data_IF_652735243655
#
_entry.id   IF_652735243655
#
_cell.length_a   1.000
_cell.length_b   1.000
_cell.length_c   1.000
_cell.angle_alpha   90.00
_cell.angle_beta   90.00
_cell.angle_gamma   90.00
#
_symmetry.space_group_name_H-M   'P 1'
#
loop_
_entity.id
_entity.type
_entity.pdbx_description
1 polymer ?
#
# COMPACT_ATOMS: atom_id res chain seq x y z
N UNK A 1 -13.52 3.03 -30.35
CA UNK A 1 -12.89 4.33 -30.06
C UNK A 1 -13.14 3.83 -28.33
N UNK A 2 -12.13 4.05 -27.62
CA UNK A 2 -11.83 3.48 -26.78
C UNK A 2 -12.14 5.13 -26.05
N UNK A 3 -13.00 5.03 -24.23
CA UNK A 3 -12.88 6.72 -23.42
C UNK A 3 -11.41 6.72 -23.36
N UNK A 4 -10.75 5.84 -23.21
CA UNK A 4 -9.70 6.64 -22.88
C UNK A 4 -8.47 7.26 -25.08
N UNK A 5 -8.98 6.65 -25.58
CA UNK A 5 -8.53 7.27 -27.26
C UNK A 5 -9.62 8.15 -27.10
N UNK A 6 -10.88 8.66 -26.81
CA UNK A 6 -11.46 10.02 -27.08
C UNK A 6 -11.10 10.93 -26.44
N UNK A 7 -10.50 10.13 -24.58
CA UNK A 7 -10.15 11.42 -24.16
C UNK A 7 -9.00 12.21 -24.77
N UNK A 8 -7.67 11.28 -25.07
CA UNK A 8 -6.42 11.85 -25.59
C UNK A 8 -6.79 12.59 -26.97
N UNK A 9 -7.41 12.18 -27.58
CA UNK A 9 -8.00 13.35 -28.85
C UNK A 9 -8.33 14.64 -28.62
N UNK A 10 -9.84 14.84 -27.77
CA UNK A 10 -10.17 15.89 -27.07
C UNK A 10 -9.24 17.20 -26.41
N UNK A 11 -8.23 16.61 -25.70
CA UNK A 11 -7.30 17.12 -25.31
C UNK A 11 -5.83 17.31 -26.06
N UNK A 12 -5.93 16.29 -26.83
CA UNK A 12 -4.13 16.36 -27.78
C UNK A 12 -3.18 16.02 -26.58
N UNK A 13 -3.87 14.80 -26.26
CA UNK A 13 -2.51 14.48 -25.39
C UNK A 13 -1.84 13.05 -26.37
N UNK A 14 -0.64 12.82 -25.44
CA UNK A 14 0.55 11.91 -26.69
C UNK A 14 -0.63 10.48 -26.43
N UNK A 15 -0.62 9.59 -27.06
CA UNK A 15 -0.25 8.27 -26.79
C UNK A 15 0.73 7.54 -25.99
N UNK A 16 0.07 7.33 -24.90
CA UNK A 16 1.12 7.11 -23.60
C UNK A 16 1.40 5.35 -24.65
N UNK A 17 2.73 5.02 -24.50
CA UNK A 17 3.30 3.69 -24.67
C UNK A 17 3.12 2.52 -23.59
N UNK A 18 3.14 3.25 -22.75
CA UNK A 18 2.82 2.37 -21.51
C UNK A 18 1.40 2.33 -20.68
N UNK A 19 1.58 0.95 -20.03
CA UNK A 19 -0.02 0.55 -19.52
C UNK A 19 -0.05 1.53 -18.61
N UNK A 20 -0.92 2.23 -17.67
CA UNK A 20 -0.77 2.43 -16.39
C UNK A 20 -1.23 0.99 -15.42
N UNK A 21 -0.22 1.03 -14.29
CA UNK A 21 -0.79 -0.14 -13.49
C UNK A 21 -1.97 0.04 -13.25
N UNK A 22 -2.74 -1.02 -12.86
CA UNK A 22 -4.17 -1.56 -12.54
C UNK A 22 -3.97 -2.05 -11.12
N UNK A 23 -4.27 -0.81 -10.10
CA UNK A 23 -4.65 -1.48 -8.65
C UNK A 23 -6.23 -2.10 -8.36
N UNK A 24 -6.30 -3.07 -7.75
CA UNK A 24 -7.14 -3.83 -7.19
C UNK A 24 -7.41 -3.52 -5.89
N UNK A 25 -8.85 -3.00 -5.89
CA UNK A 25 -9.48 -3.04 -4.27
C UNK A 25 -10.31 -3.71 -3.97
N UNK A 26 -10.00 -4.09 -2.49
CA UNK A 26 -10.74 -5.12 -1.84
C UNK A 26 -11.83 -4.72 -1.10
N UNK A 27 -11.30 -3.94 0.13
CA UNK A 27 -11.86 -3.47 0.90
C UNK A 27 -11.53 -4.63 2.21
N UNK A 28 -13.01 -4.61 2.28
CA UNK A 28 -13.39 -5.97 4.03
C UNK A 28 -13.11 -7.06 2.88
N UNK A 29 -13.58 -7.74 2.00
CA UNK A 29 -13.72 -8.61 1.19
C UNK A 29 -12.79 -9.05 0.54
N UNK A 30 -11.61 -9.02 1.42
CA UNK A 30 -9.99 -9.26 1.21
C UNK A 30 -9.32 -10.42 0.49
N UNK A 31 -10.49 -11.56 0.75
CA UNK A 31 -10.38 -12.80 0.56
C UNK A 31 -11.08 -13.16 -0.97
N UNK A 32 -12.38 -13.30 -0.75
CA UNK A 32 -12.77 -13.30 -2.21
C UNK A 32 -12.33 -12.67 -3.70
N UNK A 33 -12.35 -10.92 -2.81
CA UNK A 33 -11.84 -10.28 -3.93
C UNK A 33 -10.63 -10.61 -4.54
N UNK A 34 -9.62 -11.42 -4.02
CA UNK A 34 -8.37 -11.25 -4.53
C UNK A 34 -8.32 -12.77 -5.81
N UNK A 35 -9.13 -13.54 -5.88
CA UNK A 35 -8.86 -14.55 -6.71
C UNK A 35 -9.35 -13.91 -7.95
N UNK A 36 -10.76 -12.76 -8.12
CA UNK A 36 -10.44 -11.78 -9.37
C UNK A 36 -9.85 -11.41 -9.67
N UNK A 37 -8.85 -10.50 -8.85
CA UNK A 37 -7.67 -9.49 -9.20
C UNK A 37 -6.72 -10.31 -9.84
N UNK A 38 -6.21 -11.38 -9.47
CA UNK A 38 -5.45 -12.69 -10.19
C UNK A 38 -5.65 -12.83 -11.10
N UNK A 39 -7.06 -13.62 -11.35
CA UNK A 39 -7.79 -13.68 -12.86
C UNK A 39 -7.96 -12.55 -13.83
N UNK A 40 -7.98 -11.35 -13.37
CA UNK A 40 -8.24 -10.35 -13.70
C UNK A 40 -6.54 -9.38 -14.85
N UNK A 41 -5.60 -10.38 -13.73
CA UNK A 41 -4.24 -9.82 -13.45
C UNK A 41 -3.56 -8.33 -13.48
N UNK A 42 -4.15 -8.20 -12.22
CA UNK A 42 -4.38 -6.59 -11.76
C UNK A 42 -2.47 -6.45 -11.17
N UNK A 43 -2.22 -4.95 -11.37
CA UNK A 43 -0.68 -5.13 -10.57
C UNK A 43 -0.06 -5.23 -10.08
N UNK A 44 -1.00 -4.35 -8.69
CA UNK A 44 -1.14 -4.47 -7.58
C UNK A 44 -2.70 -5.07 -6.63
N UNK A 45 -2.03 -5.60 -5.82
CA UNK A 45 -3.56 -6.20 -5.15
C UNK A 45 -3.10 -6.07 -3.65
N UNK A 46 -4.11 -6.55 -2.52
CA UNK A 46 -5.61 -6.41 -2.41
C UNK A 46 -5.98 -4.97 -2.23
N UNK A 47 -5.40 -3.89 -2.13
CA UNK A 47 -5.32 -2.82 -1.02
C UNK A 47 -6.25 -3.22 -0.39
N UNK A 48 -5.77 -4.50 0.71
CA UNK A 48 -7.04 -5.03 1.58
C UNK A 48 -6.81 -4.19 3.27
N UNK A 49 -7.98 -3.94 3.93
CA UNK A 49 -8.61 -3.07 4.69
C UNK A 49 -8.09 -3.65 5.79
N UNK A 50 -6.97 -3.60 6.76
CA UNK A 50 -6.74 -4.37 8.24
C UNK A 50 -7.04 -3.18 9.24
N UNK A 51 -7.96 -2.45 9.44
CA UNK A 51 -8.54 -1.40 10.49
C UNK A 51 -9.11 -1.97 11.68
N UNK A 52 -8.64 -3.31 12.43
CA UNK A 52 -9.28 -4.51 13.36
C UNK A 52 -7.88 -4.90 14.33
N UNK A 53 -7.65 -4.70 15.02
CA UNK A 53 -6.16 -5.18 15.46
C UNK A 53 -7.10 -6.53 16.00
N UNK A 54 -7.77 -6.99 17.03
CA UNK A 54 -8.18 -8.07 17.58
C UNK A 54 -8.49 -9.41 15.79
N UNK A 55 -9.07 -9.34 14.94
CA UNK A 55 -9.52 -9.55 14.06
C UNK A 55 -8.85 -9.77 12.79
N UNK A 56 -7.98 -9.02 12.13
CA UNK A 56 -7.54 -8.48 10.94
C UNK A 56 -5.78 -8.48 11.59
N UNK A 57 -5.23 -7.64 12.54
CA UNK A 57 -4.09 -7.31 12.28
C UNK A 57 -3.42 -8.67 13.51
N UNK A 58 -3.79 -8.78 14.19
CA UNK A 58 -3.22 -9.60 15.53
C UNK A 58 -2.50 -8.56 16.30
N UNK A 59 -2.69 -8.91 17.92
CA UNK A 59 -2.17 -8.34 19.02
C UNK A 59 -0.33 -8.16 18.89
N UNK A 60 0.21 -8.91 18.16
CA UNK A 60 1.42 -9.45 17.48
C UNK A 60 1.91 -8.99 16.31
N UNK A 61 0.75 -8.62 15.22
CA UNK A 61 0.61 -8.50 13.66
C UNK A 61 0.81 -9.56 13.31
N UNK A 62 0.45 -10.86 13.73
CA UNK A 62 0.52 -12.34 13.42
C UNK A 62 -0.79 -12.62 12.53
N UNK A 63 -1.82 -12.43 12.44
CA UNK A 63 -2.61 -11.87 11.51
C UNK A 63 -2.23 -11.88 10.04
N UNK A 64 -1.78 -10.29 10.55
CA UNK A 64 -1.64 -9.63 8.78
C UNK A 64 -0.36 -10.83 8.63
N UNK A 65 0.85 -11.10 8.93
CA UNK A 65 1.67 -11.48 8.67
C UNK A 65 1.34 -13.01 7.92
N UNK A 66 0.02 -13.97 8.76
CA UNK A 66 -0.62 -15.09 8.08
C UNK A 66 -1.54 -14.72 6.80
N UNK A 67 -1.86 -13.60 6.93
CA UNK A 67 -2.65 -12.74 5.70
C UNK A 67 -1.82 -12.55 4.55
N UNK A 68 -0.80 -12.37 4.77
CA UNK A 68 1.04 -11.94 3.42
C UNK A 68 0.72 -13.20 3.02
N UNK A 69 1.28 -14.23 3.38
CA UNK A 69 1.74 -15.47 3.34
C UNK A 69 0.43 -16.44 2.86
N UNK A 70 -0.71 -15.56 2.93
CA UNK A 70 -1.84 -16.55 2.37
C UNK A 70 -1.59 -15.84 0.75
N UNK A 71 -1.70 -14.07 0.85
CA UNK A 71 -1.70 -13.73 -0.59
C UNK A 71 -0.67 -14.42 -1.37
N UNK A 72 0.75 -14.55 -0.54
CA UNK A 72 1.90 -15.49 -2.16
C UNK A 72 1.39 -16.39 -2.21
N UNK A 73 0.79 -17.14 -1.26
CA UNK A 73 0.60 -18.57 -1.79
C UNK A 73 -0.75 -18.43 -3.11
N UNK A 74 -1.49 -17.74 -2.69
CA UNK A 74 -2.88 -17.36 -3.73
C UNK A 74 -2.19 -16.95 -5.12
N UNK A 75 -1.39 -16.10 -4.87
CA UNK A 75 -0.97 -15.84 -6.49
C UNK A 75 0.05 -16.69 -6.93
N UNK A 76 1.09 -17.36 -6.30
CA UNK A 76 1.21 -18.71 -6.69
C UNK A 76 0.71 -19.79 -7.50
N UNK A 77 -0.49 -20.06 -7.05
CA UNK A 77 -1.69 -20.52 -7.61
C UNK A 77 -2.64 -20.60 -8.16
N UNK A 78 -2.87 -19.06 -8.34
CA UNK A 78 -3.66 -18.64 -9.16
C UNK A 78 -3.15 -18.06 -10.46
N UNK A 79 -2.33 -17.84 -10.46
CA UNK A 79 -1.10 -17.01 -11.59
C UNK A 79 -1.35 -17.85 -12.71
N UNK A 80 -1.73 -16.96 -14.09
CA UNK A 80 -1.86 -17.86 -15.45
C UNK A 80 -0.46 -17.66 -16.35
N UNK A 81 0.53 -16.60 -15.66
CA UNK A 81 1.98 -16.38 -16.16
C UNK A 81 2.69 -16.88 -15.01
N UNK A 82 3.93 -17.06 -15.59
CA UNK A 82 4.74 -17.79 -14.72
C UNK A 82 5.62 -16.69 -13.89
N UNK A 83 5.70 -15.52 -15.11
CA UNK A 83 6.25 -14.17 -14.54
C UNK A 83 5.49 -13.15 -14.30
N UNK A 84 3.77 -13.26 -13.97
CA UNK A 84 2.78 -12.74 -13.21
C UNK A 84 3.12 -12.44 -11.75
N UNK A 85 4.09 -11.17 -11.26
CA UNK A 85 4.17 -11.15 -10.20
C UNK A 85 3.62 -9.51 -9.33
N UNK A 86 2.06 -9.44 -9.26
CA UNK A 86 1.77 -8.33 -8.75
C UNK A 86 2.51 -7.81 -7.48
N UNK A 87 2.41 -6.95 -7.06
CA UNK A 87 2.97 -5.95 -5.97
C UNK A 87 1.56 -6.62 -5.04
N UNK A 88 2.09 -6.67 -3.26
CA UNK A 88 0.96 -6.62 -2.40
C UNK A 88 0.75 -5.14 -1.73
N UNK A 89 -0.31 -4.89 -1.62
CA UNK A 89 -0.57 -3.31 -1.36
C UNK A 89 -1.68 -3.53 -0.36
N UNK A 90 -1.16 -3.17 1.36
CA UNK A 90 -1.83 -3.63 2.47
C UNK A 90 -2.57 -2.12 3.36
N UNK A 91 -3.09 -1.73 3.58
CA UNK A 91 -3.92 -0.63 4.01
C UNK A 91 -4.18 -1.28 5.90
N UNK A 92 -3.27 -0.37 6.31
CA UNK A 92 -3.20 -1.07 7.66
C UNK A 92 -3.88 0.07 8.63
N UNK A 93 -4.60 0.83 8.08
CA UNK A 93 -5.75 2.24 9.13
C UNK A 93 -4.52 2.33 10.24
N UNK A 94 -3.36 3.08 10.56
CA UNK A 94 -2.93 3.23 11.74
C UNK A 94 -2.65 2.08 12.56
N UNK A 95 -3.26 0.72 12.28
CA UNK A 95 -3.30 -0.63 13.39
C UNK A 95 -2.03 -1.05 14.13
N UNK A 96 -0.89 -0.98 12.84
CA UNK A 96 0.20 -1.32 13.38
C UNK A 96 1.41 -0.82 14.74
N UNK A 97 0.93 0.89 14.14
CA UNK A 97 1.20 2.09 15.40
C UNK A 97 0.26 1.57 16.87
N UNK A 98 -0.86 1.09 16.75
CA UNK A 98 -1.43 0.83 18.14
C UNK A 98 -0.59 -0.49 18.58
N UNK A 99 -0.56 -1.24 17.98
CA UNK A 99 0.49 -2.14 18.84
C UNK A 99 1.48 -2.15 19.14
N UNK A 100 2.20 -1.27 19.07
CA UNK A 100 3.44 -0.70 19.07
C UNK A 100 3.46 0.34 20.10
N UNK A 101 2.64 0.72 20.44
CA UNK A 101 2.33 2.54 21.04
C UNK A 101 2.97 3.45 20.52
N UNK A 102 2.81 3.57 19.28
CA UNK A 102 3.25 4.73 18.27
C UNK A 102 4.59 4.58 17.88
N UNK A 103 5.62 3.65 19.02
CA UNK A 103 7.24 3.99 18.76
C UNK A 103 7.54 3.52 17.00
N UNK A 104 8.24 4.05 16.53
CA UNK A 104 7.94 4.70 14.85
C UNK A 104 9.77 3.24 15.06
N UNK A 105 10.35 3.19 15.60
CA UNK A 105 11.41 2.20 15.87
C UNK A 105 10.64 0.59 15.40
N UNK A 106 10.04 0.28 16.64
CA UNK A 106 8.77 -1.03 16.74
C UNK A 106 7.99 -1.07 15.50
N UNK A 107 7.55 -0.32 15.18
CA UNK A 107 6.74 -0.40 13.94
C UNK A 107 7.47 -0.71 12.34
N UNK A 108 8.08 -0.22 12.88
CA UNK A 108 9.09 -0.03 11.37
C UNK A 108 9.98 -2.08 11.54
N UNK A 109 10.59 -2.09 12.81
CA UNK A 109 11.53 -3.52 12.77
C UNK A 109 10.58 -4.59 12.51
N UNK A 110 8.84 -4.32 13.01
CA UNK A 110 8.08 -4.94 12.94
C UNK A 110 7.95 -4.87 11.36
N UNK A 111 7.50 -3.63 10.21
CA UNK A 111 7.22 -4.09 8.65
C UNK A 111 8.60 -4.64 8.11
N UNK A 112 9.74 -4.16 8.47
CA UNK A 112 10.71 -5.13 8.12
C UNK A 112 10.78 -6.54 7.98
N UNK A 113 9.85 -6.68 9.30
CA UNK A 113 9.99 -8.18 9.29
C UNK A 113 9.38 -9.05 8.47
N UNK A 114 7.97 -8.35 8.06
CA UNK A 114 7.10 -8.47 7.15
C UNK A 114 7.70 -9.24 5.44
N UNK A 115 9.13 -8.61 4.88
CA UNK A 115 9.28 -9.40 3.65
C UNK A 115 9.43 -10.91 3.80
N UNK A 116 10.03 -11.44 4.80
CA UNK A 116 9.93 -13.03 4.53
C UNK A 116 8.59 -13.76 4.35
N UNK A 117 7.46 -12.68 4.94
CA UNK A 117 6.20 -13.08 4.35
C UNK A 117 5.33 -12.97 2.83
N UNK A 118 6.09 -12.24 2.39
CA UNK A 118 5.94 -11.26 0.99
C UNK A 118 6.77 -12.08 0.10
N UNK A 119 7.86 -12.47 0.44
CA UNK A 119 8.70 -13.25 -0.51
C UNK A 119 8.20 -14.11 -1.84
N UNK A 120 8.27 -13.79 -2.88
CA UNK A 120 9.41 -12.70 -3.73
C UNK A 120 8.09 -11.58 -4.26
N UNK A 121 7.63 -11.18 -3.19
CA UNK A 121 6.51 -10.49 -3.93
C UNK A 121 6.82 -9.05 -3.63
N UNK A 122 7.10 -7.85 -3.96
CA UNK A 122 6.94 -6.57 -3.37
C UNK A 122 5.33 -6.41 -2.49
N UNK A 123 6.05 -5.40 -1.85
CA UNK A 123 5.38 -5.34 -0.63
C UNK A 123 4.66 -3.83 -0.08
N UNK A 124 3.85 -3.28 -0.12
CA UNK A 124 3.33 -1.90 0.15
C UNK A 124 2.30 -1.91 1.44
N UNK A 125 3.21 -1.20 2.41
CA UNK A 125 1.48 -0.82 3.18
C UNK A 125 1.71 0.55 3.35
N UNK A 126 0.50 1.18 3.58
CA UNK A 126 -0.35 2.02 3.56
C UNK A 126 -0.38 2.16 5.10
N UNK A 127 -0.74 3.18 5.41
CA UNK A 127 -1.03 4.21 6.86
C UNK A 127 -0.40 3.47 8.13
N UNK A 128 0.69 3.08 7.92
CA UNK A 128 1.23 2.71 9.54
C UNK A 128 1.07 2.56 10.74
N UNK A 129 0.79 4.06 10.73
CA UNK A 129 0.29 5.03 11.75
C UNK A 129 -0.77 5.87 11.51
N UNK A 130 -1.27 6.94 12.49
CA UNK A 130 -2.26 7.75 12.74
C UNK A 130 -1.55 8.51 14.09
N UNK A 131 -1.03 9.37 13.30
CA UNK A 131 -0.34 10.69 14.39
C UNK A 131 -0.85 11.51 15.05
N UNK A 132 -2.26 11.54 14.73
CA UNK A 132 -3.37 12.56 15.04
C UNK A 132 -3.04 13.92 14.25
N UNK A 133 -2.14 14.39 13.61
CA UNK A 133 -2.05 15.37 12.89
C UNK A 133 -1.22 15.37 11.65
N UNK A 134 -0.83 16.39 10.37
CA UNK A 134 -0.31 16.36 9.62
C UNK A 134 1.03 16.23 9.86
N UNK A 135 1.89 17.22 10.60
CA UNK A 135 2.92 17.64 10.88
C UNK A 135 3.65 15.86 11.83
N UNK A 136 3.23 16.01 12.56
CA UNK A 136 3.26 14.55 13.22
C UNK A 136 3.13 13.31 12.48
N UNK A 137 2.40 12.87 11.45
CA UNK A 137 2.49 11.97 10.63
C UNK A 137 3.86 11.97 9.66
N UNK A 138 3.95 12.93 9.35
CA UNK A 138 5.33 13.40 8.52
C UNK A 138 6.06 12.95 8.96
N UNK A 139 6.22 13.49 10.42
CA UNK A 139 7.41 13.43 11.31
C UNK A 139 7.58 11.54 11.45
N UNK A 140 6.77 11.22 11.93
CA UNK A 140 6.83 9.23 12.56
C UNK A 140 6.45 8.60 11.02
N UNK A 141 6.01 9.37 9.90
CA UNK A 141 6.21 8.18 8.95
C UNK A 141 7.93 8.30 8.34
N UNK A 142 8.52 9.47 8.44
CA UNK A 142 10.14 9.78 8.09
C UNK A 142 10.88 9.44 9.20
N UNK A 143 10.20 8.78 10.80
CA UNK A 143 11.17 7.72 11.09
C UNK A 143 11.09 6.33 10.91
N UNK A 144 10.34 6.10 10.70
CA UNK A 144 9.91 4.89 10.10
C UNK A 144 10.81 4.56 8.83
N UNK A 145 10.44 5.39 7.75
CA UNK A 145 11.40 5.27 6.35
C UNK A 145 12.48 5.21 6.60
N UNK A 146 13.01 6.18 7.39
CA UNK A 146 14.94 6.19 7.31
C UNK A 146 14.85 5.08 8.68
N UNK A 147 14.42 4.22 9.45
CA UNK A 147 14.74 3.07 9.83
C UNK A 147 14.90 1.96 8.66
N UNK A 148 13.29 1.74 8.07
CA UNK A 148 13.44 0.75 7.23
C UNK A 148 14.23 0.65 6.31
N UNK A 149 15.12 2.15 5.43
CA UNK A 149 16.63 2.18 4.97
C UNK A 149 17.14 1.80 5.67
N UNK A 150 17.84 1.84 6.71
CA UNK A 150 18.53 1.93 7.74
C UNK A 150 18.61 0.45 8.16
N UNK A 151 17.59 -0.89 8.12
CA UNK A 151 17.74 -2.12 7.94
C UNK A 151 17.79 -2.88 6.61
N UNK A 152 17.43 -1.86 5.11
CA UNK A 152 17.88 -2.41 4.21
C UNK A 152 16.87 -2.94 3.95
N UNK A 153 15.54 -2.54 4.23
CA UNK A 153 14.07 -3.54 4.02
C UNK A 153 13.66 -2.60 2.31
N UNK A 154 13.36 -3.50 1.58
CA UNK A 154 12.80 -2.93 0.48
C UNK A 154 11.06 -3.20 0.40
N UNK A 155 10.67 -3.13 1.64
CA UNK A 155 9.21 -2.64 1.65
C UNK A 155 9.08 -0.93 1.96
N UNK A 156 8.10 -0.75 0.87
CA UNK A 156 7.04 0.58 0.27
C UNK A 156 6.23 1.06 1.56
N UNK A 157 6.52 2.33 1.89
CA UNK A 157 5.54 2.84 2.60
C UNK A 157 4.79 3.59 1.80
N UNK A 158 2.79 3.95 1.77
CA UNK A 158 2.15 4.63 1.50
C UNK A 158 1.94 5.50 2.30
N UNK A 159 1.65 6.59 1.92
CA UNK A 159 1.00 7.96 2.71
C UNK A 159 -0.51 8.10 2.55
N UNK A 160 -1.58 8.13 3.43
CA UNK A 160 -2.81 8.28 3.05
C UNK A 160 -3.74 9.12 4.40
N UNK A 161 -3.53 8.68 5.28
CA UNK A 161 -3.94 9.75 6.60
C UNK A 161 -3.48 10.78 6.44
N UNK A 162 -3.83 12.30 6.77
CA UNK A 162 -3.56 13.35 6.38
C UNK A 162 -2.67 14.21 5.20
N UNK A 163 -2.66 12.91 4.48
CA UNK A 163 -2.69 13.53 2.95
C UNK A 163 -3.59 13.27 1.84
N UNK A 164 -4.32 15.34 2.18
CA UNK A 164 -5.31 14.93 1.39
C UNK A 164 -5.70 16.09 0.10
N UNK A 165 -4.42 16.69 0.22
CA UNK A 165 -4.42 17.62 -0.81
C UNK A 165 -3.62 17.45 -1.68
N UNK A 166 -3.32 18.53 -2.57
CA UNK A 166 -1.83 18.19 -3.53
C UNK A 166 -0.98 19.09 -2.50
N UNK A 167 -1.10 20.09 -1.88
CA UNK A 167 -0.31 20.69 -0.91
C UNK A 167 0.45 19.77 0.08
N UNK A 168 -0.81 18.98 0.80
CA UNK A 168 -0.36 17.59 1.62
C UNK A 168 0.74 16.46 0.64
N UNK A 169 0.28 16.72 -0.44
CA UNK A 169 1.26 15.62 -1.06
C UNK A 169 2.79 16.19 -1.16
N UNK A 170 2.79 16.99 -1.60
CA UNK A 170 3.99 17.73 -1.98
C UNK A 170 5.21 17.96 -0.57
N UNK A 171 4.12 18.07 0.60
CA UNK A 171 4.92 18.59 1.92
C UNK A 171 5.92 16.48 2.30
N UNK A 172 4.45 16.01 2.52
CA UNK A 172 4.87 14.44 2.06
C UNK A 172 6.21 14.01 1.70
N UNK A 173 5.98 14.35 -0.01
CA UNK A 173 7.34 13.90 -0.81
C UNK A 173 8.79 15.00 -0.26
N UNK A 174 8.30 16.10 0.17
CA UNK A 174 9.36 17.05 -0.08
C UNK A 174 10.27 16.77 1.87
N UNK A 175 9.15 15.86 2.13
CA UNK A 175 9.84 15.37 3.64
C UNK A 175 10.80 14.16 3.30
N UNK A 176 10.76 13.10 2.67
CA UNK A 176 10.63 11.81 1.89
C UNK A 176 10.10 10.67 3.47
N UNK A 177 8.89 11.26 3.75
CA UNK A 177 8.40 10.42 4.93
C UNK A 177 7.48 9.27 3.85
N UNK A 178 7.41 9.00 2.82
CA UNK A 178 6.66 7.89 2.23
C UNK A 178 7.52 7.96 0.98
N UNK A 179 7.08 6.64 0.20
CA UNK A 179 7.60 5.61 -1.05
C UNK A 179 6.77 6.41 -2.52
N UNK A 180 5.13 6.59 -1.67
CA UNK A 180 4.18 6.99 -2.63
C UNK A 180 3.05 7.44 -1.67
N UNK A 181 2.18 7.90 -2.66
CA UNK A 181 0.84 8.86 -1.93
C UNK A 181 -0.61 8.39 -2.24
N UNK A 182 -1.72 7.95 -1.83
CA UNK A 182 -2.82 7.71 -2.18
C UNK A 182 -3.31 8.81 -2.98
N UNK A 183 -3.80 8.81 -3.78
CA UNK A 183 -4.42 9.61 -4.83
C UNK A 183 -5.83 9.82 -4.38
N UNK A 184 -6.84 10.57 -4.37
CA UNK A 184 -8.40 10.43 -3.49
C UNK A 184 -8.81 11.88 -4.40
N UNK A 185 -9.14 11.54 -5.82
CA UNK A 185 -9.38 12.51 -6.86
C UNK A 185 -10.32 13.65 -6.46
N UNK A 186 -11.57 13.32 -5.35
CA UNK A 186 -12.37 14.17 -4.44
C UNK A 186 -11.95 15.18 -3.98
N UNK A 187 -10.84 14.32 -2.99
CA UNK A 187 -9.85 15.44 -2.64
C UNK A 187 -8.91 16.29 -2.99
N UNK A 188 -8.41 16.21 -3.85
CA UNK A 188 -7.75 16.97 -4.35
C UNK A 188 -8.49 17.84 -5.65
N UNK A 189 -9.80 17.92 -5.53
CA UNK A 189 -10.86 18.83 -6.64
C UNK A 189 -11.26 18.35 -8.20
N UNK A 190 -10.91 16.91 -8.58
CA UNK A 190 -10.73 16.25 -10.00
C UNK A 190 -12.34 15.56 -9.80
#
# INVERSE_FOLDING_TARGET
>A
LTKAEIILHEYQLPLVAEAVPLFGQSGDDRYAAVDKMLLKGVDALPHGLINNVPDKLGYKGEKLEEYIRWLVARVEKLRTRPDYKPSLHIDVYGTIGLIFDQDANRVADYIAGLEKAADPLELYIEGPVDAGSKDAQIEEMGKITRRLQSLGSPIKLVADEWCNTFEDVVEFTDAQCCHMAQIKTPDLGG
#
